data_IF_683062727738
#
_entry.id   IF_683062727738
#
_cell.length_a   1.000
_cell.length_b   1.000
_cell.length_c   1.000
_cell.angle_alpha   90.00
_cell.angle_beta   90.00
_cell.angle_gamma   90.00
#
_symmetry.space_group_name_H-M   'P 1'
#
loop_
_entity.id
_entity.type
_entity.pdbx_description
1 polymer ?
#
# COMPACT_ATOMS: atom_id res chain seq x y z
N UNK A 1 -6.99 9.70 8.45
CA UNK A 1 -7.34 8.01 8.32
C UNK A 1 -7.73 7.85 9.68
N UNK A 2 -7.20 7.87 10.48
CA UNK A 2 -7.55 7.28 11.69
C UNK A 2 -8.96 7.51 12.68
N UNK A 3 -8.54 8.81 12.73
CA UNK A 3 -9.99 9.63 13.09
C UNK A 3 -11.27 8.97 12.16
N UNK A 4 -11.21 8.88 11.13
CA UNK A 4 -11.96 8.23 10.09
C UNK A 4 -12.28 6.75 10.13
N UNK A 5 -11.61 5.96 10.33
CA UNK A 5 -12.06 4.87 11.05
C UNK A 5 -12.70 4.53 12.36
N UNK A 6 -12.08 5.00 13.16
CA UNK A 6 -12.52 5.15 14.68
C UNK A 6 -13.82 5.87 14.74
N UNK A 7 -13.99 6.96 14.31
CA UNK A 7 -15.26 7.58 14.23
C UNK A 7 -16.28 7.23 13.63
N UNK A 8 -16.43 6.65 12.17
CA UNK A 8 -17.01 6.84 11.16
C UNK A 8 -17.07 5.64 10.98
N UNK A 9 -16.44 4.15 11.06
CA UNK A 9 -15.90 3.06 10.68
C UNK A 9 -17.96 2.52 11.14
N UNK A 10 -18.08 1.28 10.52
CA UNK A 10 -19.43 0.94 10.80
C UNK A 10 -19.45 -0.36 11.90
N UNK A 11 -18.29 -1.14 11.73
CA UNK A 11 -18.30 -2.47 12.49
C UNK A 11 -17.85 -2.23 14.30
N UNK A 12 -17.73 -2.89 14.94
CA UNK A 12 -17.60 -2.92 16.27
C UNK A 12 -16.02 -2.95 16.29
N UNK A 13 -15.01 -3.99 15.45
CA UNK A 13 -13.88 -4.55 14.84
C UNK A 13 -13.10 -2.94 14.80
N UNK A 14 -13.65 -1.91 14.34
CA UNK A 14 -13.06 -0.54 14.09
C UNK A 14 -12.14 -0.09 14.55
N UNK A 15 -12.37 -0.42 16.59
CA UNK A 15 -11.32 -0.42 17.09
C UNK A 15 -9.95 -0.97 17.05
N UNK A 16 -10.21 -2.54 16.67
CA UNK A 16 -8.85 -3.18 16.81
C UNK A 16 -7.97 -2.57 15.48
N UNK A 17 -8.54 -2.64 14.16
CA UNK A 17 -8.18 -1.87 13.04
C UNK A 17 -7.12 -0.33 13.39
N UNK A 18 -8.06 0.45 13.81
CA UNK A 18 -7.45 1.35 14.18
C UNK A 18 -6.41 1.50 14.77
N UNK A 19 -6.06 0.84 16.11
CA UNK A 19 -4.94 -0.45 16.98
C UNK A 19 -4.02 -0.73 15.94
N UNK A 20 -4.25 -1.37 15.53
CA UNK A 20 -3.17 -2.10 13.93
C UNK A 20 -2.67 -1.26 13.32
N UNK A 21 -3.65 -0.31 12.44
CA UNK A 21 -2.62 0.87 11.87
C UNK A 21 -2.01 2.03 12.54
N UNK A 22 -2.06 2.51 13.63
CA UNK A 22 -1.46 3.00 14.66
C UNK A 22 -0.30 2.14 15.06
N UNK A 23 0.25 0.95 15.36
CA UNK A 23 1.26 0.50 15.99
C UNK A 23 2.26 0.23 15.14
N UNK A 24 1.74 -0.45 13.91
CA UNK A 24 2.79 -1.03 12.51
C UNK A 24 2.96 0.55 12.02
N UNK A 25 2.51 1.87 11.99
CA UNK A 25 2.98 2.74 11.59
C UNK A 25 3.81 3.31 12.13
N UNK A 26 3.71 3.71 13.75
CA UNK A 26 4.52 4.59 14.63
C UNK A 26 6.06 3.59 14.94
N UNK A 27 5.95 2.14 15.32
CA UNK A 27 6.72 1.61 15.78
C UNK A 27 8.06 1.47 14.67
N UNK A 28 7.39 1.54 13.44
CA UNK A 28 8.67 1.64 12.23
C UNK A 28 8.61 3.11 12.02
N UNK A 29 8.05 4.19 12.48
CA UNK A 29 8.43 5.65 11.91
C UNK A 29 9.15 6.08 12.85
N UNK A 30 9.55 5.49 14.17
CA UNK A 30 10.09 5.93 15.45
C UNK A 30 12.18 5.69 14.67
N UNK A 31 12.62 4.43 14.61
CA UNK A 31 13.72 4.13 13.63
C UNK A 31 13.76 4.92 12.25
N UNK A 32 12.99 5.34 11.81
CA UNK A 32 13.07 6.43 10.66
C UNK A 32 13.55 7.93 10.73
N UNK A 33 12.63 8.04 12.00
CA UNK A 33 12.90 9.54 12.72
C UNK A 33 14.47 9.39 13.17
N UNK A 34 15.12 8.63 13.95
CA UNK A 34 16.55 8.64 14.60
C UNK A 34 17.03 8.40 13.06
N UNK A 35 17.02 7.70 12.15
CA UNK A 35 17.93 7.92 11.02
C UNK A 35 18.18 9.47 9.97
N UNK A 36 16.69 10.20 10.15
CA UNK A 36 16.96 11.40 9.34
C UNK A 36 17.19 12.30 10.17
N UNK A 37 17.47 11.94 11.93
CA UNK A 37 18.41 13.08 12.70
C UNK A 37 20.03 12.60 11.86
N UNK A 38 20.34 11.19 12.40
CA UNK A 38 21.52 10.66 11.99
C UNK A 38 22.27 11.41 10.37
N UNK A 39 21.31 11.52 9.42
CA UNK A 39 21.44 11.80 8.03
C UNK A 39 21.60 13.25 8.36
N UNK A 40 20.65 14.17 8.70
CA UNK A 40 21.05 15.45 9.20
C UNK A 40 22.41 15.89 10.00
N UNK A 41 22.38 15.67 10.58
CA UNK A 41 23.69 15.58 11.42
C UNK A 41 25.30 15.17 10.38
N UNK A 42 25.07 14.63 9.62
CA UNK A 42 26.28 14.43 8.32
C UNK A 42 26.18 15.58 7.08
N UNK A 43 25.09 15.56 6.58
CA UNK A 43 24.87 16.36 5.18
C UNK A 43 24.87 17.98 5.62
N UNK A 44 24.48 18.65 7.03
CA UNK A 44 23.96 19.84 7.31
C UNK A 44 22.35 19.95 6.77
N UNK A 45 21.48 19.20 5.91
CA UNK A 45 21.08 19.59 5.27
C UNK A 45 20.07 18.20 4.89
N UNK A 46 18.63 18.94 4.50
CA UNK A 46 17.75 17.61 4.47
C UNK A 46 16.84 17.86 2.77
N UNK A 47 17.54 19.04 2.52
CA UNK A 47 17.26 19.16 0.80
C UNK A 47 17.75 17.55 0.19
N UNK A 48 16.53 17.15 -0.62
CA UNK A 48 16.89 15.74 -1.34
C UNK A 48 17.54 16.23 -3.02
N UNK A 49 17.99 17.46 -3.34
CA UNK A 49 19.18 17.44 -4.43
C UNK A 49 20.39 17.41 -3.94
N UNK A 50 20.23 17.93 -2.84
CA UNK A 50 22.35 18.42 -2.14
C UNK A 50 22.13 16.74 -1.59
N UNK A 51 21.18 16.24 -1.07
CA UNK A 51 21.57 14.94 -0.46
C UNK A 51 22.06 14.01 -1.63
N UNK A 52 21.59 13.63 -2.81
CA UNK A 52 22.13 12.92 -3.60
C UNK A 52 23.50 12.62 -4.14
N UNK A 53 24.28 13.75 -3.40
CA UNK A 53 25.89 13.89 -4.06
C UNK A 53 26.14 12.80 -2.65
N UNK A 54 25.44 12.35 -1.76
CA UNK A 54 26.26 11.64 -0.38
C UNK A 54 25.90 10.29 -0.69
N UNK A 55 27.03 9.54 -0.57
CA UNK A 55 27.01 8.44 -0.48
C UNK A 55 27.13 7.63 0.41
N UNK A 56 25.83 6.94 1.33
CA UNK A 56 25.90 6.86 2.87
C UNK A 56 26.32 5.09 2.99
N UNK A 57 27.17 4.57 3.13
CA UNK A 57 27.46 2.73 3.45
C UNK A 57 27.19 2.12 4.78
N UNK A 58 26.11 3.09 5.63
CA UNK A 58 25.94 2.02 6.89
C UNK A 58 24.51 1.07 6.66
N UNK A 59 24.99 -0.12 7.43
CA UNK A 59 23.95 -1.11 7.01
C UNK A 59 22.82 -0.59 8.24
N UNK A 60 22.90 -0.43 9.23
CA UNK A 60 21.98 -0.27 10.30
C UNK A 60 21.02 1.04 9.67
N UNK A 61 21.34 1.94 9.06
CA UNK A 61 20.67 3.45 8.78
C UNK A 61 20.02 3.21 7.39
N UNK A 62 20.09 2.24 6.47
CA UNK A 62 19.37 1.57 5.40
C UNK A 62 18.21 0.79 5.54
N UNK A 63 18.65 -0.02 6.96
CA UNK A 63 17.16 -0.60 7.29
C UNK A 63 16.52 0.14 8.06
N UNK A 64 16.56 1.43 9.07
CA UNK A 64 16.00 2.16 9.39
C UNK A 64 15.20 3.34 8.69
N UNK A 65 15.46 3.61 7.95
CA UNK A 65 15.28 4.29 6.93
C UNK A 65 14.13 3.72 5.57
N UNK A 66 14.71 2.61 5.46
CA UNK A 66 13.43 1.76 4.27
C UNK A 66 12.93 0.63 5.49
N UNK A 67 12.76 0.71 6.55
CA UNK A 67 11.60 -0.59 6.88
C UNK A 67 10.51 0.44 6.92
N UNK A 68 10.13 1.78 7.41
CA UNK A 68 9.30 2.70 7.11
C UNK A 68 8.54 2.60 6.05
N UNK A 69 8.96 2.71 4.80
CA UNK A 69 8.34 2.15 3.99
C UNK A 69 7.61 1.09 3.34
N UNK A 70 8.18 0.22 4.14
CA UNK A 70 7.87 -1.39 3.65
C UNK A 70 6.58 -1.59 4.54
N UNK A 71 6.31 -0.84 5.66
CA UNK A 71 5.32 -1.21 6.12
C UNK A 71 4.29 -0.44 6.06
N UNK A 72 4.61 1.20 5.13
CA UNK A 72 3.26 1.59 4.35
C UNK A 72 3.43 1.27 2.95
N UNK A 73 3.78 0.86 2.32
CA UNK A 73 3.94 -0.46 0.96
C UNK A 73 4.18 -1.55 1.64
N UNK A 74 2.88 -2.33 1.84
CA UNK A 74 2.33 -3.12 2.91
C UNK A 74 3.47 -4.47 2.45
N UNK A 75 4.82 -5.06 2.29
CA UNK A 75 5.13 -5.93 2.29
C UNK A 75 4.72 -7.23 2.54
N UNK A 76 4.60 -8.61 1.95
CA UNK A 76 4.00 -9.62 2.04
C UNK A 76 4.74 -9.79 3.92
N UNK A 77 4.38 -10.26 4.83
CA UNK A 77 4.34 -10.26 6.11
C UNK A 77 3.60 -8.79 6.81
N UNK A 78 4.07 -8.14 6.75
CA UNK A 78 3.50 -7.01 7.40
C UNK A 78 2.05 -6.35 7.04
N UNK A 79 1.67 -7.12 5.74
CA UNK A 79 0.70 -6.65 5.09
C UNK A 79 -0.79 -6.20 5.75
N UNK A 80 -0.85 -7.40 7.40
CA UNK A 80 -1.81 -7.71 7.46
C UNK A 80 -3.13 -6.44 8.35
N UNK A 81 -1.93 -5.18 8.39
CA UNK A 81 -2.92 -4.14 8.64
C UNK A 81 -3.61 -3.56 7.69
N UNK A 82 -3.60 -3.35 6.65
CA UNK A 82 -4.14 -3.69 5.07
C UNK A 82 -5.70 -4.13 4.72
N UNK A 83 -5.96 -4.40 5.02
CA UNK A 83 -7.34 -5.38 4.86
C UNK A 83 -8.28 -5.05 6.09
N UNK A 84 -7.89 -5.30 6.79
CA UNK A 84 -8.33 -5.01 8.48
C UNK A 84 -9.18 -3.04 8.26
N UNK A 85 -7.84 -2.38 7.60
CA UNK A 85 -8.55 -0.89 7.63
C UNK A 85 -9.12 -0.69 6.61
N UNK A 86 -9.14 -1.41 5.35
CA UNK A 86 -9.83 -1.25 4.46
C UNK A 86 -11.18 -2.13 4.56
N UNK A 87 -11.48 -2.75 5.32
CA UNK A 87 -12.95 -3.68 5.35
C UNK A 87 -14.03 -2.54 6.77
N UNK A 88 -13.13 -2.25 7.00
CA UNK A 88 -13.57 -1.56 8.48
C UNK A 88 -13.86 -0.20 8.47
N UNK A 89 -13.11 0.98 7.66
CA UNK A 89 -12.90 1.80 7.40
C UNK A 89 -14.63 2.42 6.67
N UNK A 90 -14.76 3.97 6.53
CA UNK A 90 -15.99 4.73 5.91
C UNK A 90 -15.52 4.51 4.07
N UNK A 91 -15.81 4.58 3.32
CA UNK A 91 -16.10 4.86 2.08
C UNK A 91 -14.38 5.22 1.68
N UNK A 92 -14.97 6.72 2.24
CA UNK A 92 -13.88 7.91 2.14
C UNK A 92 -12.45 7.91 2.65
N UNK A 93 -12.39 7.20 3.27
CA UNK A 93 -11.81 6.44 4.18
C UNK A 93 -10.76 5.10 3.44
N UNK A 94 -11.19 4.21 3.09
CA UNK A 94 -11.23 3.30 2.09
C UNK A 94 -10.46 3.77 1.12
N UNK A 95 -10.97 5.30 0.19
CA UNK A 95 -10.38 5.95 -1.13
C UNK A 95 -9.61 6.38 -0.55
N UNK A 96 -9.15 7.03 0.44
CA UNK A 96 -7.83 7.82 0.50
C UNK A 96 -6.89 7.22 0.96
N UNK A 97 -7.03 6.04 2.17
CA UNK A 97 -5.97 4.88 2.03
C UNK A 97 -5.45 4.17 0.79
N UNK A 98 -6.40 3.89 0.05
CA UNK A 98 -6.17 2.89 -1.35
C UNK A 98 -5.42 4.13 -2.49
N UNK A 99 -5.64 5.36 -2.46
CA UNK A 99 -5.87 5.88 -3.57
C UNK A 99 -4.59 6.59 -2.81
N UNK A 100 -4.02 7.45 -1.82
CA UNK A 100 -2.30 7.87 -1.65
C UNK A 100 -2.20 7.33 -0.70
N UNK A 101 -2.79 6.93 0.49
CA UNK A 101 -1.39 6.43 2.05
C UNK A 101 -0.26 5.81 1.26
N UNK A 102 -0.83 4.27 0.60
CA UNK A 102 0.00 3.37 -0.09
C UNK A 102 0.91 4.06 -1.17
N UNK A 103 0.73 5.08 -1.86
CA UNK A 103 1.38 5.79 -2.75
C UNK A 103 2.43 6.54 -1.78
N UNK A 104 2.09 7.29 -0.60
CA UNK A 104 2.96 7.82 -0.19
C UNK A 104 4.44 7.16 0.46
N UNK A 105 4.11 5.57 0.51
CA UNK A 105 4.97 4.60 0.42
C UNK A 105 6.35 4.48 -0.21
N UNK A 106 5.55 4.31 -1.67
CA UNK A 106 6.47 4.16 -2.58
C UNK A 106 6.92 5.28 -3.20
N UNK A 107 6.81 6.39 -2.80
CA UNK A 107 7.27 8.07 -3.26
C UNK A 107 8.56 8.01 -2.35
N UNK A 108 8.36 7.88 -0.92
CA UNK A 108 8.79 7.77 0.15
C UNK A 108 10.33 7.02 -0.23
N UNK A 109 9.95 5.52 -0.56
CA UNK A 109 10.90 4.52 -0.89
C UNK A 109 11.55 4.96 -2.17
N UNK A 110 11.30 6.14 -3.26
CA UNK A 110 11.82 6.38 -4.43
C UNK A 110 12.88 7.52 -4.00
N UNK A 111 12.32 8.77 -2.91
CA UNK A 111 12.97 9.37 -2.63
C UNK A 111 14.45 9.31 -1.92
N UNK A 112 14.55 7.97 -1.21
CA UNK A 112 15.38 7.55 0.07
C UNK A 112 16.31 7.09 -0.72
N UNK A 113 15.88 5.65 -1.74
CA UNK A 113 16.85 5.51 -2.67
C UNK A 113 17.60 6.07 -3.59
N UNK A 114 17.05 7.04 -3.47
CA UNK A 114 18.35 8.00 -4.26
C UNK A 114 19.77 8.07 -3.93
N UNK A 115 19.70 8.79 -2.31
CA UNK A 115 21.01 8.55 -1.75
C UNK A 115 21.29 7.19 -0.88
N UNK A 116 20.59 6.29 -1.01
CA UNK A 116 21.24 5.08 -0.47
C UNK A 116 21.30 3.75 -1.31
N UNK A 117 21.59 3.85 -2.65
CA UNK A 117 21.93 3.45 -4.11
C UNK A 117 22.65 2.27 -3.56
N UNK A 118 24.24 2.56 -2.71
CA UNK A 118 25.09 1.27 -2.39
C UNK A 118 24.63 0.30 -1.77
N UNK A 119 23.62 0.31 -0.75
CA UNK A 119 23.10 -0.08 0.21
C UNK A 119 22.23 -1.01 -0.55
N UNK A 120 21.29 -0.39 -1.42
CA UNK A 120 20.34 -0.95 -1.65
C UNK A 120 20.70 -2.19 -3.26
N UNK A 121 21.80 -1.63 -3.68
CA UNK A 121 22.41 -2.84 -4.42
C UNK A 121 22.93 -4.08 -3.28
N UNK A 122 22.88 -4.31 -2.17
CA UNK A 122 23.62 -4.90 -1.86
C UNK A 122 22.60 -5.95 -1.57
N UNK A 123 21.34 -5.19 -0.66
CA UNK A 123 20.19 -5.91 -0.09
C UNK A 123 18.73 -5.91 -0.88
N UNK A 124 18.73 -5.35 -1.73
CA UNK A 124 17.65 -5.46 -3.23
C UNK A 124 17.26 -6.59 -3.02
N UNK A 125 17.78 -7.68 -3.36
CA UNK A 125 18.00 -9.30 -3.65
C UNK A 125 16.33 -9.51 -2.70
N UNK A 126 16.83 -9.65 -1.49
CA UNK A 126 16.18 -10.02 -0.52
C UNK A 126 15.00 -9.64 -0.08
N UNK A 127 14.66 -8.12 -0.61
CA UNK A 127 13.27 -7.62 -0.60
C UNK A 127 12.24 -7.91 -2.04
N UNK A 128 13.09 -8.33 -2.77
CA UNK A 128 12.59 -8.35 -4.56
C UNK A 128 12.34 -9.90 -4.13
N UNK A 129 12.91 -10.90 -3.82
CA UNK A 129 12.06 -12.29 -3.72
C UNK A 129 11.33 -11.95 -2.57
N UNK A 130 11.27 -11.49 -1.59
CA UNK A 130 9.71 -11.62 -0.34
C UNK A 130 8.52 -10.13 -1.14
N UNK A 131 8.67 -9.77 -2.18
CA UNK A 131 8.02 -9.03 -2.78
C UNK A 131 7.30 -10.12 -3.51
N UNK A 132 7.75 -10.55 -4.50
CA UNK A 132 7.37 -11.36 -5.85
C UNK A 132 6.57 -13.01 -5.16
N UNK A 133 6.78 -14.04 -4.13
CA UNK A 133 6.47 -14.70 -3.67
C UNK A 133 5.42 -14.51 -2.71
N UNK A 134 5.57 -13.21 -1.87
CA UNK A 134 4.56 -12.60 -1.26
C UNK A 134 2.87 -12.06 -2.43
N UNK A 135 3.28 -11.31 -3.68
CA UNK A 135 2.85 -10.98 -4.53
C UNK A 135 1.87 -12.39 -4.80
N UNK A 136 2.53 -13.42 -5.24
CA UNK A 136 1.46 -14.62 -5.08
C UNK A 136 0.91 -15.38 -4.58
N UNK A 137 1.44 -15.43 -3.43
CA UNK A 137 0.72 -16.35 -2.35
C UNK A 137 -0.35 -15.28 -1.97
N UNK A 138 -0.72 -14.11 -1.95
CA UNK A 138 -1.64 -12.93 -1.68
C UNK A 138 -2.63 -13.41 -3.18
N UNK A 139 -2.09 -13.20 -4.02
CA UNK A 139 -3.09 -13.56 -5.27
C UNK A 139 -3.96 -15.25 -5.03
N UNK A 140 -3.62 -16.08 -4.53
CA UNK A 140 -3.74 -17.17 -4.27
C UNK A 140 -5.17 -16.75 -3.05
N UNK A 141 -4.64 -16.11 -2.25
CA UNK A 141 -5.48 -15.67 -1.05
C UNK A 141 -6.67 -15.19 -1.77
N UNK A 142 -6.45 -14.29 -2.33
CA UNK A 142 -7.58 -13.43 -3.41
C UNK A 142 -8.66 -14.65 -3.69
N UNK A 143 -8.60 -15.21 -4.41
CA UNK A 143 -9.16 -16.43 -5.01
C UNK A 143 -10.46 -17.12 -3.90
N UNK A 144 -9.51 -17.09 -2.81
CA UNK A 144 -10.59 -17.89 -1.37
C UNK A 144 -11.15 -16.73 -0.72
N UNK A 145 -11.24 -15.34 -1.11
CA UNK A 145 -12.15 -14.19 -0.23
C UNK A 145 -13.97 -13.97 -1.03
N UNK A 146 -14.29 -14.41 0.22
CA UNK A 146 -15.95 -14.00 0.00
C UNK A 146 -16.14 -12.64 0.23
N UNK A 147 -15.21 -11.79 1.21
CA UNK A 147 -15.98 -10.38 1.13
C UNK A 147 -15.25 -9.10 -0.09
N UNK A 148 -16.00 -8.60 -0.52
CA UNK A 148 -16.09 -7.52 -1.91
C UNK A 148 -14.80 -6.46 -1.28
N UNK A 149 -14.58 -5.92 -0.16
CA UNK A 149 -13.64 -5.01 0.56
C UNK A 149 -12.55 -5.61 0.59
N UNK A 150 -12.67 -6.74 1.37
CA UNK A 150 -11.04 -7.46 1.68
C UNK A 150 -10.54 -7.68 0.42
N UNK A 151 -11.22 -8.76 -0.70
CA UNK A 151 -10.56 -8.78 -1.86
C UNK A 151 -10.10 -7.79 -2.67
N UNK A 152 -10.72 -6.36 -2.35
CA UNK A 152 -9.75 -5.52 -3.79
C UNK A 152 -8.92 -5.04 -2.84
N UNK A 153 -8.60 -5.23 -1.10
CA UNK A 153 -7.42 -5.16 -0.42
C UNK A 153 -6.59 -5.69 0.04
N UNK A 154 -6.85 -7.02 -0.51
CA UNK A 154 -5.99 -8.30 -1.11
C UNK A 154 -5.10 -7.69 -2.30
N UNK A 155 -6.02 -7.59 -3.34
CA UNK A 155 -5.44 -7.49 -4.93
C UNK A 155 -4.72 -6.17 -4.55
N UNK A 156 -5.06 -5.27 -3.97
CA UNK A 156 -3.81 -4.05 -3.42
C UNK A 156 -2.18 -4.05 -3.20
N UNK A 157 -2.82 -5.43 -2.06
CA UNK A 157 -1.42 -5.86 -1.93
C UNK A 157 -0.52 -6.46 -2.96
N UNK A 158 -0.86 -7.31 -3.49
CA UNK A 158 -0.75 -8.09 -4.66
C UNK A 158 0.37 -6.96 -5.69
N UNK A 159 -0.25 -6.09 -6.23
CA UNK A 159 -0.05 -4.76 -7.27
C UNK A 159 0.92 -4.25 -6.49
N UNK A 160 1.05 -4.06 -5.10
CA UNK A 160 1.90 -3.15 -4.98
C UNK A 160 3.01 -4.20 -4.54
N UNK A 161 3.41 -5.50 -4.25
CA UNK A 161 4.53 -5.84 -4.32
C UNK A 161 4.90 -6.03 -5.55
N UNK A 162 4.50 -6.22 -6.90
CA UNK A 162 4.94 -5.71 -8.19
C UNK A 162 5.80 -4.37 -8.12
N UNK A 163 5.21 -3.15 -7.33
CA UNK A 163 5.65 -1.78 -7.23
C UNK A 163 7.15 -1.73 -6.70
N UNK A 164 6.95 -2.73 -5.50
CA UNK A 164 8.25 -2.62 -4.91
C UNK A 164 9.53 -3.59 -5.52
N UNK A 165 9.04 -4.68 -6.15
CA UNK A 165 9.95 -5.43 -7.19
C UNK A 165 10.77 -4.06 -7.79
N UNK A 166 9.92 -3.67 -9.00
CA UNK A 166 10.24 -2.67 -9.75
C UNK A 166 11.03 -1.62 -9.13
N UNK A 167 10.68 -1.08 -8.19
CA UNK A 167 11.29 0.30 -7.47
C UNK A 167 12.70 -0.40 -7.07
N UNK A 168 12.80 -1.35 -6.74
CA UNK A 168 14.00 -1.81 -6.19
C UNK A 168 15.26 -2.05 -6.82
N UNK A 169 14.75 -2.56 -7.98
CA UNK A 169 15.70 -3.07 -9.27
C UNK A 169 16.51 -1.95 -9.98
N UNK A 170 16.17 -0.39 -9.83
CA UNK A 170 16.82 0.48 -9.96
C UNK A 170 16.97 0.50 -11.46
N UNK A 171 16.60 -0.16 -12.49
CA UNK A 171 16.05 -0.08 -13.27
C UNK A 171 15.86 1.10 -14.04
N UNK A 172 15.96 1.77 -15.39
CA UNK A 172 15.07 2.89 -15.78
C UNK A 172 13.37 2.68 -15.94
N UNK A 173 13.71 1.36 -17.07
CA UNK A 173 12.12 0.27 -17.38
C UNK A 173 11.45 0.18 -15.62
N UNK A 174 11.99 -0.07 -14.41
CA UNK A 174 11.40 -0.50 -13.40
C UNK A 174 10.91 1.00 -12.66
N UNK A 175 11.28 1.93 -13.02
CA UNK A 175 11.50 2.93 -11.93
C UNK A 175 9.95 3.76 -12.83
N UNK A 176 9.95 3.90 -13.84
CA UNK A 176 8.73 4.13 -14.90
C UNK A 176 7.75 3.58 -14.89
N UNK A 177 7.72 2.40 -14.92
CA UNK A 177 6.96 1.29 -14.83
C UNK A 177 6.35 0.79 -13.14
N UNK A 178 6.84 1.20 -12.40
CA UNK A 178 6.34 1.19 -10.82
C UNK A 178 5.75 2.78 -11.00
N UNK A 179 6.05 3.62 -11.36
CA UNK A 179 5.29 4.85 -11.20
C UNK A 179 3.96 5.26 -11.62
N UNK A 180 3.86 4.40 -13.02
CA UNK A 180 2.57 4.57 -13.61
C UNK A 180 1.58 3.35 -13.03
N UNK A 181 2.19 2.44 -12.53
CA UNK A 181 1.09 1.44 -12.00
C UNK A 181 1.10 1.73 -10.55
N UNK A 182 1.59 2.74 -9.68
CA UNK A 182 1.15 3.75 -9.06
C UNK A 182 0.01 4.19 -9.00
N UNK A 183 -0.19 4.65 -9.85
CA UNK A 183 -0.93 6.09 -10.21
C UNK A 183 -2.29 5.08 -10.84
N UNK A 184 -1.94 4.35 -11.99
CA UNK A 184 -2.97 3.24 -12.25
C UNK A 184 -3.57 2.66 -11.19
N UNK A 185 -3.42 1.91 -10.07
CA UNK A 185 -3.57 1.20 -9.48
C UNK A 185 -4.72 2.64 -8.30
N UNK A 186 -3.68 3.91 -8.09
CA UNK A 186 -4.14 4.86 -7.25
C UNK A 186 -6.45 4.71 -7.92
N UNK A 187 -6.37 5.00 -9.23
CA UNK A 187 -7.14 5.11 -9.48
C UNK A 187 -8.13 4.23 -9.66
N UNK A 188 -7.81 2.83 -10.43
CA UNK A 188 -8.21 1.80 -10.43
C UNK A 188 -8.95 1.14 -8.77
N UNK A 189 -8.07 1.08 -7.81
CA UNK A 189 -8.95 0.79 -6.32
C UNK A 189 -9.51 1.51 -5.61
N UNK A 190 -9.50 3.08 -5.78
CA UNK A 190 -10.19 3.47 -5.23
C UNK A 190 -11.58 3.86 -5.79
N UNK A 191 -11.71 3.50 -7.61
CA UNK A 191 -12.78 3.27 -8.20
C UNK A 191 -13.92 1.90 -7.51
N UNK A 192 -12.96 0.70 -7.54
CA UNK A 192 -13.64 -0.68 -7.22
C UNK A 192 -14.18 -0.20 -5.67
N UNK A 193 -12.91 0.27 -4.96
CA UNK A 193 -14.01 0.83 -3.40
C UNK A 193 -15.28 1.80 -3.49
N UNK A 194 -15.14 2.59 -4.29
CA UNK A 194 -16.64 2.92 -4.86
C UNK A 194 -17.66 2.39 -5.22
N UNK A 195 -16.72 1.27 -6.04
CA UNK A 195 -18.49 0.38 -6.75
C UNK A 195 -18.66 -0.96 -5.74
N UNK A 196 -17.99 -1.35 -4.69
CA UNK A 196 -18.22 -1.94 -3.92
C UNK A 196 -18.92 -1.55 -2.66
N UNK A 197 -19.06 -0.46 -2.15
CA UNK A 197 -19.74 0.57 -1.33
C UNK A 197 -21.74 0.84 -2.26
N UNK A 198 -21.33 1.07 -3.23
CA UNK A 198 -22.68 1.32 -4.30
C UNK A 198 -23.81 -0.19 -4.01
N UNK A 199 -22.76 -0.99 -4.33
CA UNK A 199 -23.55 -2.43 -3.78
C UNK A 199 -23.94 -2.44 -2.79
N UNK A 200 -23.12 -2.19 -1.70
CA UNK A 200 -23.07 -2.41 0.14
C UNK A 200 -24.46 -1.43 0.19
N UNK A 201 -24.56 -0.37 -0.05
CA UNK A 201 -25.98 0.72 -0.06
C UNK A 201 -26.74 -0.38 -0.28
N UNK A 202 -27.02 -0.96 -1.26
CA UNK A 202 -28.32 -1.34 -2.20
C UNK A 202 -28.91 -2.81 -1.54
N UNK A 203 -27.77 -3.68 -1.07
CA UNK A 203 -28.06 -4.71 -0.50
C UNK A 203 -27.89 -4.97 0.78
N UNK A 204 -27.03 -4.39 1.39
CA UNK A 204 -26.74 -4.27 3.31
C UNK A 204 -25.76 -5.31 3.58
N UNK A 205 -25.05 -6.03 2.04
CA UNK A 205 -23.87 -7.08 2.54
C UNK A 205 -23.24 -6.69 1.54
N UNK A 206 -21.63 -6.91 2.40
CA UNK A 206 -20.19 -6.94 1.79
C UNK A 206 -19.98 -8.47 0.99
N UNK A 207 -21.05 -9.62 1.14
CA UNK A 207 -20.73 -10.68 0.61
C UNK A 207 -20.57 -10.73 -0.97
N UNK A 208 -19.49 -11.27 -1.53
CA UNK A 208 -19.61 -11.69 -3.16
C UNK A 208 -20.87 -12.91 -3.73
N UNK A 209 -21.51 -13.47 -2.53
CA UNK A 209 -22.13 -14.33 -2.74
C UNK A 209 -23.58 -14.12 -2.74
N UNK A 210 -24.11 -12.99 -2.07
CA UNK A 210 -24.77 -12.03 -1.92
C UNK A 210 -25.06 -11.23 -3.25
N UNK A 211 -24.04 -10.36 -3.42
CA UNK A 211 -24.39 -9.68 -4.83
C UNK A 211 -24.38 -10.23 -5.79
N UNK A 212 -24.89 -11.21 -6.49
CA UNK A 212 -25.29 -11.77 -7.84
C UNK A 212 -25.58 -11.14 -8.69
N UNK A 213 -25.79 -11.16 -10.00
CA UNK A 213 -27.39 -10.93 -10.66
C UNK A 213 -27.60 -9.63 -11.14
N UNK A 214 -26.56 -8.54 -10.66
CA UNK A 214 -26.58 -6.95 -10.50
C UNK A 214 -26.84 -6.77 -12.07
N UNK A 215 -26.01 -7.55 -13.36
CA UNK A 215 -26.20 -7.21 -14.79
C UNK A 215 -27.61 -6.90 -15.08
N UNK A 216 -28.59 -7.78 -14.60
CA UNK A 216 -29.86 -7.15 -15.21
C UNK A 216 -30.63 -5.91 -14.62
N UNK A 217 -30.16 -5.35 -13.62
CA UNK A 217 -30.76 -4.80 -12.99
C UNK A 217 -29.57 -3.10 -13.06
N UNK A 218 -28.81 -3.38 -13.42
CA UNK A 218 -27.63 -2.03 -12.69
C UNK A 218 -26.39 -2.06 -14.04
N UNK A 219 -26.72 -2.39 -15.66
CA UNK A 219 -25.98 -2.32 -16.56
C UNK A 219 -25.33 -1.40 -16.59
N UNK A 220 -25.47 0.14 -16.67
CA UNK A 220 -24.04 0.60 -16.32
C UNK A 220 -22.82 0.60 -15.67
N UNK A 221 -23.66 0.31 -14.12
CA UNK A 221 -22.97 -0.18 -13.09
C UNK A 221 -21.92 -1.27 -13.39
N UNK A 222 -22.57 -2.43 -14.07
CA UNK A 222 -21.34 -3.37 -14.85
C UNK A 222 -20.32 -2.90 -15.57
N UNK A 223 -20.58 -2.05 -16.20
CA UNK A 223 -19.48 -1.81 -17.06
C UNK A 223 -18.45 -1.33 -16.46
N UNK A 224 -18.80 -0.11 -15.25
CA UNK A 224 -17.60 0.42 -14.63
C UNK A 224 -16.69 -0.70 -13.99
N UNK A 225 -17.38 -2.02 -13.58
CA UNK A 225 -17.13 -2.54 -12.35
C UNK A 225 -16.20 -3.82 -13.79
N UNK A 226 -16.26 -3.71 -14.66
CA UNK A 226 -15.26 -4.47 -15.86
C UNK A 226 -14.36 -3.74 -16.17
N UNK A 227 -14.61 -2.09 -16.86
CA UNK A 227 -13.73 -1.52 -17.29
C UNK A 227 -12.32 -0.91 -15.55
N UNK A 228 -12.90 -1.16 -14.41
CA UNK A 228 -12.25 -1.00 -13.22
C UNK A 228 -11.49 -1.69 -13.18
N UNK A 229 -11.95 -3.18 -13.33
CA UNK A 229 -10.89 -4.58 -12.79
C UNK A 229 -10.20 -5.07 -14.30
N UNK A 230 -9.90 -4.92 -15.39
CA UNK A 230 -9.29 -4.87 -16.47
C UNK A 230 -7.91 -4.48 -15.67
#
# INVERSE_FOLDING_TARGET
TLFLILGWGYQPERLQAGVYLLFYTLLVSLPMLIGIFYVMNKTGSMNFYLMNNFMFNYDLLYFCLLCAFLVKMPMFLVHLWLPKAHVEAPVSGSMILAGIMLKLGGYGLLRVISFLQFMNLKYSFIWISISLVGGVLVSLVCLRQTDLKALIAYSSVAHMGIVLAGLLTMTYWGLCGSYTLMIAHGLCSSGLFCLANISYERLGSRSMLINKGLLNFMPAMTLWWFLLSS
#
